data_IF_827819698815
#
_entry.id   IF_827819698815
#
_cell.length_a   1.000
_cell.length_b   1.000
_cell.length_c   1.000
_cell.angle_alpha   90.00
_cell.angle_beta   90.00
_cell.angle_gamma   90.00
#
_symmetry.space_group_name_H-M   'P 1'
#
loop_
_entity.id
_entity.type
_entity.pdbx_description
1 polymer ?
#
# COMPACT_ATOMS: atom_id res chain seq x y z
N UNK A 1 0.00 -20.61 -25.27
CA UNK A 1 1.08 -20.13 -24.34
C UNK A 1 0.51 -19.54 -23.51
N UNK A 2 0.61 -20.09 -21.95
CA UNK A 2 -0.43 -19.73 -20.92
C UNK A 2 0.41 -18.64 -20.03
N UNK A 3 -0.03 -17.45 -20.85
CA UNK A 3 0.38 -16.04 -20.07
C UNK A 3 -1.26 -15.84 -19.37
N UNK A 4 -2.51 -16.43 -19.42
CA UNK A 4 -3.39 -15.98 -18.66
C UNK A 4 -3.30 -15.35 -17.43
N UNK A 5 -4.13 -14.26 -17.06
CA UNK A 5 -3.56 -14.17 -15.56
C UNK A 5 -4.00 -14.88 -14.70
N UNK A 6 -4.11 -15.31 -13.63
CA UNK A 6 -5.08 -16.30 -12.53
C UNK A 6 -6.17 -15.56 -12.00
N UNK A 7 -7.26 -15.79 -12.14
CA UNK A 7 -8.52 -15.18 -11.53
C UNK A 7 -7.95 -14.07 -10.12
N UNK A 8 -7.22 -15.21 -9.15
CA UNK A 8 -6.97 -14.61 -7.81
C UNK A 8 -5.93 -13.38 -7.97
N UNK A 9 -5.25 -12.87 -8.75
CA UNK A 9 -4.42 -12.06 -9.28
C UNK A 9 -5.05 -11.04 -9.89
N UNK A 10 -5.88 -11.02 -10.61
CA UNK A 10 -7.10 -10.51 -11.29
C UNK A 10 -7.74 -9.36 -10.05
N UNK A 11 -8.48 -10.27 -9.15
CA UNK A 11 -8.98 -10.03 -7.77
C UNK A 11 -8.23 -9.12 -7.25
N UNK A 12 -6.89 -9.68 -7.09
CA UNK A 12 -5.50 -9.11 -6.43
C UNK A 12 -5.82 -7.63 -6.66
N UNK A 13 -5.13 -7.63 -8.10
CA UNK A 13 -5.03 -6.38 -8.72
C UNK A 13 -5.96 -4.78 -8.91
N UNK A 14 -7.63 -5.23 -9.11
CA UNK A 14 -8.60 -4.31 -8.97
C UNK A 14 -8.54 -3.68 -7.35
N UNK A 15 -8.66 -4.95 -6.48
CA UNK A 15 -8.32 -4.73 -4.62
C UNK A 15 -7.20 -3.70 -5.01
N UNK A 16 -6.24 -3.41 -5.17
CA UNK A 16 -4.97 -2.94 -4.88
C UNK A 16 -4.88 -1.47 -5.90
N UNK A 17 -5.43 -1.45 -6.97
CA UNK A 17 -5.97 -0.65 -7.61
C UNK A 17 -6.55 0.65 -7.30
N UNK A 18 -7.85 0.22 -6.41
CA UNK A 18 -8.63 0.89 -5.79
C UNK A 18 -8.27 1.49 -4.62
N UNK A 19 -7.41 0.85 -3.43
CA UNK A 19 -6.94 1.45 -2.43
C UNK A 19 -6.08 1.63 -2.84
N UNK A 20 -5.10 2.46 -3.58
CA UNK A 20 -4.15 3.18 -4.34
C UNK A 20 -5.12 4.39 -4.88
N UNK A 21 -6.22 4.66 -5.64
CA UNK A 21 -6.93 5.75 -6.08
C UNK A 21 -7.59 5.97 -4.86
N UNK A 22 -7.96 5.32 -3.92
CA UNK A 22 -8.86 5.95 -2.67
C UNK A 22 -7.96 6.30 -1.68
N UNK A 23 -6.60 6.32 -1.39
CA UNK A 23 -5.99 6.28 0.09
C UNK A 23 -4.72 7.01 -0.63
N UNK A 24 -3.66 6.27 -1.40
CA UNK A 24 -2.23 6.73 -1.70
C UNK A 24 -1.82 7.78 -2.34
N UNK A 25 -2.84 7.57 -3.69
CA UNK A 25 -2.75 8.71 -4.61
C UNK A 25 -2.89 10.27 -4.15
N UNK A 26 -3.84 10.48 -3.63
CA UNK A 26 -4.45 11.73 -2.93
C UNK A 26 -3.48 12.50 -1.45
N UNK A 27 -2.49 11.49 -1.25
CA UNK A 27 -1.37 11.54 -0.46
C UNK A 27 -0.35 11.84 -1.03
N UNK A 28 -0.12 11.72 -2.17
CA UNK A 28 1.13 12.01 -2.77
C UNK A 28 1.96 13.62 -2.50
N UNK A 29 0.80 14.18 -2.19
CA UNK A 29 1.24 16.03 -2.28
C UNK A 29 1.35 15.85 -1.15
N UNK A 30 0.95 15.74 -0.28
CA UNK A 30 0.81 15.71 1.41
C UNK A 30 1.99 14.94 1.31
N UNK A 31 2.85 13.91 1.03
CA UNK A 31 3.83 13.53 1.40
C UNK A 31 5.03 13.80 0.62
N UNK A 32 4.87 14.75 -0.35
CA UNK A 32 6.25 15.81 -0.70
C UNK A 32 6.02 17.08 0.05
N UNK A 33 5.25 17.52 0.38
CA UNK A 33 5.30 18.68 1.03
C UNK A 33 5.48 18.45 2.33
N UNK A 34 5.21 17.74 3.17
CA UNK A 34 5.68 17.16 4.67
C UNK A 34 7.39 16.46 4.03
N UNK A 35 7.90 15.86 3.80
CA UNK A 35 9.13 15.34 3.08
C UNK A 35 10.20 16.49 2.72
N UNK A 36 9.68 17.61 2.27
CA UNK A 36 10.26 18.99 1.55
C UNK A 36 10.89 19.83 3.10
N UNK A 37 10.19 19.48 4.02
CA UNK A 37 10.37 20.19 5.20
C UNK A 37 11.14 20.21 5.83
N UNK A 38 12.40 20.63 6.36
CA UNK A 38 13.71 20.13 7.06
C UNK A 38 13.42 20.18 8.02
N UNK A 39 12.23 20.61 9.18
CA UNK A 39 11.67 20.23 10.48
C UNK A 39 11.25 19.10 10.45
N UNK A 40 10.91 18.12 9.28
CA UNK A 40 10.40 16.97 9.56
C UNK A 40 11.23 15.70 9.21
N UNK A 41 12.64 16.47 8.98
CA UNK A 41 13.60 15.10 8.57
C UNK A 41 13.88 14.04 9.38
N UNK A 42 13.66 12.82 8.75
CA UNK A 42 13.85 11.36 9.80
C UNK A 42 12.64 11.16 10.02
N UNK A 43 11.29 11.72 9.91
CA UNK A 43 10.34 11.47 10.73
C UNK A 43 9.02 11.22 9.82
N UNK A 44 7.72 10.44 10.04
CA UNK A 44 7.06 9.90 9.41
C UNK A 44 5.54 11.01 9.54
N UNK A 45 5.04 11.02 8.53
CA UNK A 45 3.73 11.34 8.61
C UNK A 45 2.77 10.91 9.74
N UNK A 46 2.29 11.63 10.32
CA UNK A 46 1.52 11.10 11.88
C UNK A 46 0.20 10.25 10.82
N UNK A 47 -0.36 10.65 9.40
CA UNK A 47 -1.29 10.04 8.94
C UNK A 47 -0.66 8.43 7.98
N UNK A 48 0.69 8.06 8.30
CA UNK A 48 1.43 7.13 7.49
C UNK A 48 1.10 5.92 8.01
N UNK A 49 0.74 5.85 9.26
CA UNK A 49 0.55 4.63 10.19
C UNK A 49 -1.24 4.09 10.01
N UNK A 50 -2.16 4.95 9.90
CA UNK A 50 -3.17 5.08 9.13
C UNK A 50 -3.25 4.07 8.09
N UNK A 51 -2.82 4.37 7.36
CA UNK A 51 -2.64 4.17 5.96
C UNK A 51 -1.95 2.68 5.99
N UNK A 52 -0.81 2.44 6.45
CA UNK A 52 -0.59 1.08 6.99
C UNK A 52 -1.84 -0.06 7.71
N UNK A 53 -2.58 0.82 8.19
CA UNK A 53 -3.50 0.26 9.03
C UNK A 53 -4.65 -0.70 7.90
N UNK A 54 -5.33 0.45 7.34
CA UNK A 54 -5.96 0.16 6.42
C UNK A 54 -5.66 -0.46 5.16
N UNK A 55 -4.42 -0.54 4.86
CA UNK A 55 -3.73 -1.77 3.70
C UNK A 55 -3.86 -3.32 4.07
N UNK A 56 -3.58 -3.57 5.69
CA UNK A 56 -3.90 -4.69 6.55
C UNK A 56 -5.13 -4.89 6.68
N UNK A 57 -6.11 -4.23 7.30
CA UNK A 57 -7.43 -4.74 7.20
C UNK A 57 -8.20 -4.75 5.80
N UNK A 58 -7.85 -4.52 4.82
CA UNK A 58 -7.75 -4.62 3.13
C UNK A 58 -6.98 -6.01 2.65
N UNK A 59 -6.53 -6.67 3.85
CA UNK A 59 -5.63 -8.00 3.31
C UNK A 59 -4.57 -7.86 1.93
N UNK A 60 -3.98 -6.28 1.86
CA UNK A 60 -2.93 -5.89 0.96
C UNK A 60 -1.69 -5.10 2.02
N UNK A 61 -1.29 -6.31 2.56
CA UNK A 61 0.00 -6.65 3.24
C UNK A 61 0.85 -7.95 3.00
N UNK A 62 1.92 -7.36 3.19
CA UNK A 62 2.54 -8.73 3.00
C UNK A 62 2.69 -9.56 1.89
N UNK A 63 2.20 -9.15 0.51
CA UNK A 63 1.75 -9.63 -0.91
C UNK A 63 3.62 -9.92 -1.36
N UNK A 64 4.36 -9.72 -0.88
CA UNK A 64 5.57 -9.80 -1.60
C UNK A 64 5.96 -11.51 -0.76
N UNK A 65 5.43 -11.87 0.49
CA UNK A 65 6.18 -12.62 0.94
C UNK A 65 5.46 -13.74 1.12
N UNK A 66 6.48 -15.37 0.32
CA UNK A 66 5.36 -16.23 0.32
C UNK A 66 4.58 -16.77 1.55
N UNK A 67 3.73 -17.34 1.19
CA UNK A 67 2.62 -18.18 2.09
C UNK A 67 3.43 -18.63 3.44
N UNK A 68 5.12 -19.56 3.11
CA UNK A 68 5.66 -20.49 4.09
C UNK A 68 6.43 -19.59 4.98
N UNK A 69 6.17 -18.42 5.01
CA UNK A 69 6.34 -17.12 6.00
C UNK A 69 5.04 -16.78 6.21
N UNK A 70 4.37 -17.35 7.11
CA UNK A 70 3.18 -17.30 7.60
C UNK A 70 3.45 -16.88 10.16
N UNK A 71 3.23 -17.30 10.62
CA UNK A 71 1.70 -16.35 11.00
C UNK A 71 3.00 -14.38 11.15
N UNK A 72 2.83 -13.63 10.20
CA UNK A 72 3.40 -12.75 10.39
C UNK A 72 3.03 -11.63 10.18
#
# INVERSE_FOLDING_TARGET
MGFEVNEKVMVLNAKLETFMEKHVYPREHDWNEWTLNQDNLWETPPWFDELRGLARAEGLWNLFLPHEYEPW
#
